data_IF_014289158376
#
_entry.id   IF_014289158376
#
_cell.length_a   1.000
_cell.length_b   1.000
_cell.length_c   1.000
_cell.angle_alpha   90.00
_cell.angle_beta   90.00
_cell.angle_gamma   90.00
#
_symmetry.space_group_name_H-M   'P 1'
#
loop_
_entity.id
_entity.type
_entity.pdbx_description
1 polymer ?
#
# COMPACT_ATOMS: atom_id res chain seq x y z
N UNK A 1 19.81 3.29 6.15
CA UNK A 1 18.28 3.66 7.10
C UNK A 1 18.38 2.48 8.21
N UNK A 2 18.18 2.29 9.22
CA UNK A 2 17.42 1.00 10.21
C UNK A 2 16.05 1.45 9.26
N UNK A 3 15.52 -0.18 9.06
CA UNK A 3 14.55 -0.83 8.65
C UNK A 3 13.91 -0.65 10.24
N UNK A 4 12.69 -0.09 10.67
CA UNK A 4 11.79 -0.04 11.12
C UNK A 4 10.57 -0.71 11.19
N UNK A 5 9.84 -1.01 12.47
CA UNK A 5 8.09 -1.54 12.48
C UNK A 5 7.48 -1.38 11.73
N UNK A 6 7.55 0.36 11.15
CA UNK A 6 6.46 0.89 10.68
C UNK A 6 6.87 0.92 9.20
N UNK A 7 8.00 0.41 8.53
CA UNK A 7 8.31 0.03 6.96
C UNK A 7 7.29 -1.40 6.71
N UNK A 8 7.30 -2.25 7.43
CA UNK A 8 7.22 -3.51 7.31
C UNK A 8 5.52 -3.50 7.66
N UNK A 9 5.04 -2.57 8.32
CA UNK A 9 3.49 -2.77 8.95
C UNK A 9 3.00 -1.87 7.53
N UNK A 10 3.62 -0.63 6.90
CA UNK A 10 3.58 -0.18 5.55
C UNK A 10 3.22 -1.35 4.49
N UNK A 11 4.42 -2.31 3.86
CA UNK A 11 3.66 -3.22 3.35
C UNK A 11 2.87 -3.96 3.58
N UNK A 12 2.16 -4.62 4.74
CA UNK A 12 1.06 -5.30 5.38
C UNK A 12 -0.29 -4.62 5.30
N UNK A 13 -0.22 -2.76 5.45
CA UNK A 13 -1.45 -2.04 4.82
C UNK A 13 -1.81 -1.96 3.27
N UNK A 14 -0.53 -1.90 2.31
CA UNK A 14 -0.69 -2.68 1.04
C UNK A 14 -1.56 -3.63 0.43
N UNK A 15 -1.20 -4.57 1.21
CA UNK A 15 -1.82 -5.63 0.74
C UNK A 15 -3.06 -6.00 1.28
N UNK A 16 -3.21 -5.34 2.86
CA UNK A 16 -4.96 -5.49 2.81
C UNK A 16 -5.56 -4.41 2.69
N UNK A 17 -5.46 -3.18 1.59
CA UNK A 17 -5.89 -2.36 0.70
C UNK A 17 -5.93 -2.94 -0.21
N UNK A 18 -5.23 -3.76 -1.26
CA UNK A 18 -5.17 -4.32 -2.21
C UNK A 18 -6.53 -5.68 -2.06
N UNK A 19 -6.55 -6.28 -0.87
CA UNK A 19 -7.52 -7.35 -0.56
C UNK A 19 -8.86 -6.63 -0.72
N UNK A 20 -9.37 -5.62 0.05
CA UNK A 20 -9.93 -4.51 0.38
C UNK A 20 -10.59 -4.26 -0.89
N UNK A 21 -10.17 -3.51 -2.32
CA UNK A 21 -10.41 -3.62 -3.15
C UNK A 21 -10.66 -4.73 -4.07
N UNK A 22 -10.32 -5.90 -3.68
CA UNK A 22 -11.05 -6.95 -4.62
C UNK A 22 -11.97 -7.48 -3.65
N UNK A 23 -12.07 -7.25 -2.32
CA UNK A 23 -13.94 -7.77 -2.10
C UNK A 23 -14.75 -6.39 -2.71
N UNK A 24 -14.31 -5.53 -2.62
CA UNK A 24 -15.28 -4.05 -2.80
C UNK A 24 -15.53 -4.39 -4.36
N UNK A 25 -14.84 -4.99 -4.97
CA UNK A 25 -15.28 -4.86 -6.57
C UNK A 25 -16.25 -6.24 -6.46
N UNK A 26 -15.95 -7.36 -5.90
CA UNK A 26 -17.21 -8.11 -5.74
C UNK A 26 -18.42 -7.77 -4.75
N UNK A 27 -18.68 -6.63 -4.10
CA UNK A 27 -19.50 -6.07 -3.66
C UNK A 27 -19.91 -4.72 -4.38
N UNK A 28 -19.38 -4.40 -5.99
CA UNK A 28 -19.91 -3.71 -7.01
C UNK A 28 -19.70 -2.68 -5.91
N UNK A 29 -19.11 -2.00 -5.21
CA UNK A 29 -19.38 -0.61 -4.54
C UNK A 29 -17.89 0.54 -5.25
N UNK A 30 -18.69 0.90 -5.64
CA UNK A 30 -18.01 2.12 -6.59
C UNK A 30 -17.14 3.09 -6.05
N UNK A 31 -17.62 3.43 -4.84
CA UNK A 31 -17.10 4.65 -4.46
C UNK A 31 -15.89 4.08 -3.62
N UNK A 32 -16.08 2.63 -2.52
CA UNK A 32 -15.32 1.84 -2.26
C UNK A 32 -13.99 1.24 -2.89
N UNK A 33 -14.18 1.12 -4.06
CA UNK A 33 -13.32 0.68 -5.06
C UNK A 33 -12.60 1.84 -5.59
N UNK A 34 -13.03 2.98 -5.78
CA UNK A 34 -12.51 4.20 -6.13
C UNK A 34 -11.50 5.04 -4.83
N UNK A 35 -11.76 4.80 -3.77
CA UNK A 35 -11.03 5.07 -2.76
C UNK A 35 -9.78 4.10 -2.44
N UNK A 36 -10.35 2.99 -2.18
CA UNK A 36 -9.43 2.15 -2.38
C UNK A 36 -8.20 2.12 -3.55
N UNK A 37 -8.73 2.07 -4.58
CA UNK A 37 -7.48 2.40 -5.96
C UNK A 37 -6.61 3.34 -5.66
N UNK A 38 -6.83 4.46 -5.33
CA UNK A 38 -6.36 6.09 -4.76
C UNK A 38 -5.11 5.31 -3.52
N UNK A 39 -5.92 4.95 -2.45
CA UNK A 39 -5.42 4.92 -1.24
C UNK A 39 -3.74 3.97 -1.65
N UNK A 40 -4.28 2.44 -2.75
CA UNK A 40 -3.53 1.29 -3.09
C UNK A 40 -1.95 2.09 -3.90
N UNK A 41 -2.33 3.16 -4.49
CA UNK A 41 -1.73 3.94 -5.27
C UNK A 41 -0.54 4.44 -4.80
N UNK A 42 -0.63 5.37 -3.64
CA UNK A 42 -0.44 6.16 -2.48
C UNK A 42 0.46 5.42 -1.66
N UNK A 43 0.00 4.09 -0.80
CA UNK A 43 1.01 3.47 -0.61
C UNK A 43 2.01 2.35 -0.79
N UNK A 44 1.59 1.84 -2.76
CA UNK A 44 2.41 1.32 -3.58
C UNK A 44 3.49 2.57 -3.79
N UNK A 45 3.33 3.76 -3.59
CA UNK A 45 4.43 4.91 -4.06
C UNK A 45 5.25 5.10 -2.84
N UNK A 46 4.89 4.88 -1.50
CA UNK A 46 5.53 5.11 0.02
C UNK A 46 6.46 3.53 0.02
N UNK A 47 5.62 2.94 -0.30
CA UNK A 47 6.50 1.02 -0.29
C UNK A 47 7.63 1.32 -1.11
N UNK A 48 7.37 2.17 -2.71
CA UNK A 48 8.60 2.36 -3.48
C UNK A 48 9.40 3.25 -2.97
N UNK A 49 9.24 4.69 -2.64
CA UNK A 49 10.22 5.09 -1.48
C UNK A 49 11.20 4.46 -0.53
N UNK A 50 10.46 3.77 0.34
CA UNK A 50 10.95 2.47 1.44
C UNK A 50 12.35 1.77 1.03
N UNK A 51 11.49 1.09 -0.45
CA UNK A 51 13.09 0.14 -0.88
C UNK A 51 13.94 1.58 -1.29
N UNK A 52 13.58 2.36 -2.42
CA UNK A 52 14.50 3.44 -2.91
C UNK A 52 15.25 4.07 -1.75
N UNK A 53 15.04 4.81 -0.58
CA UNK A 53 16.30 5.00 0.27
C UNK A 53 16.73 3.66 1.22
N UNK A 54 16.24 2.38 1.42
CA UNK A 54 16.90 1.55 1.59
C UNK A 54 17.71 1.36 1.15
N UNK A 55 17.62 1.39 -0.44
CA UNK A 55 18.87 0.60 -1.27
C UNK A 55 19.89 1.90 -1.56
N UNK A 56 19.71 3.16 -1.51
CA UNK A 56 20.65 3.71 -1.52
C UNK A 56 21.18 4.40 -0.73
N UNK A 57 21.02 4.31 0.63
CA UNK A 57 21.30 4.03 1.94
C UNK A 57 22.40 3.20 2.44
N UNK A 58 22.57 1.84 1.62
CA UNK A 58 23.19 0.59 1.86
C UNK A 58 24.67 0.90 0.80
#
# INVERSE_FOLDING_TARGET
MKIVLFDILMFVFTFFIAWGCINSFKAKNKFAIGFGLIALLVFLFADGLIIYYITKGA
#
